data_IF_201326704253
#
_entry.id   IF_201326704253
#
_cell.length_a   1.000
_cell.length_b   1.000
_cell.length_c   1.000
_cell.angle_alpha   90.00
_cell.angle_beta   90.00
_cell.angle_gamma   90.00
#
_symmetry.space_group_name_H-M   'P 1'
#
loop_
_entity.id
_entity.type
_entity.pdbx_description
1 polymer ?
#
# COMPACT_ATOMS: atom_id res chain seq x y z
N UNK A 1 11.34 -2.97 -10.92
CA UNK A 1 10.42 -3.71 -10.96
C UNK A 1 11.00 -4.74 -9.83
N UNK A 2 12.67 -4.75 -9.33
CA UNK A 2 13.00 -5.68 -8.13
C UNK A 2 12.47 -5.47 -7.00
N UNK A 3 11.84 -4.09 -6.53
CA UNK A 3 11.41 -3.35 -5.44
C UNK A 3 10.06 -4.30 -4.66
N UNK A 4 9.12 -4.44 -5.57
CA UNK A 4 7.83 -5.35 -6.37
C UNK A 4 8.27 -6.51 -5.90
N UNK A 5 9.37 -7.69 -6.14
CA UNK A 5 9.24 -8.32 -5.86
C UNK A 5 10.33 -8.94 -5.07
N UNK A 6 10.77 -8.08 -3.89
CA UNK A 6 11.20 -8.75 -2.77
C UNK A 6 10.58 -8.28 -1.57
N UNK A 7 10.45 -6.61 -1.52
CA UNK A 7 9.40 -6.22 -0.34
C UNK A 7 8.60 -5.19 -0.77
N UNK A 8 8.02 -4.88 -1.99
CA UNK A 8 6.55 -4.25 -2.11
C UNK A 8 5.67 -5.44 -2.67
N UNK A 9 5.30 -6.30 -2.04
CA UNK A 9 4.35 -7.12 -2.21
C UNK A 9 2.89 -6.58 -2.21
N UNK A 10 2.07 -6.23 -2.98
CA UNK A 10 1.05 -5.46 -2.98
C UNK A 10 -0.05 -6.69 -3.91
N UNK A 11 -0.96 -7.31 -2.96
CA UNK A 11 -1.65 -8.09 -3.37
C UNK A 11 -2.80 -7.53 -3.88
N UNK A 12 -3.22 -7.58 -5.20
CA UNK A 12 -4.47 -6.73 -5.93
C UNK A 12 -5.30 -8.09 -6.59
N UNK A 13 -6.77 -8.22 -6.18
CA UNK A 13 -7.46 -8.67 -6.86
C UNK A 13 -8.76 -7.81 -7.68
N UNK A 14 -9.32 -8.42 -8.60
CA UNK A 14 -10.64 -7.85 -9.06
C UNK A 14 -11.56 -8.98 -9.09
N UNK A 15 -13.13 -8.71 -9.05
CA UNK A 15 -14.53 -8.77 -9.13
C UNK A 15 -15.14 -8.34 -10.20
N UNK A 16 -15.93 -9.25 -10.52
CA UNK A 16 -16.94 -8.55 -11.57
C UNK A 16 -17.96 -8.20 -10.94
N UNK A 17 -18.36 -8.15 -9.55
CA UNK A 17 -19.49 -7.32 -8.75
C UNK A 17 -18.74 -6.07 -8.33
N UNK A 18 -17.37 -5.76 -8.14
CA UNK A 18 -17.01 -4.84 -7.46
C UNK A 18 -16.03 -4.10 -8.73
N UNK A 19 -15.68 -4.17 -9.91
CA UNK A 19 -14.84 -3.55 -10.52
C UNK A 19 -15.45 -4.17 -12.21
N UNK A 20 -14.92 -3.39 -13.01
CA UNK A 20 -15.05 -3.28 -14.36
C UNK A 20 -14.12 -4.30 -15.16
N UNK A 21 -13.21 -4.97 -14.42
CA UNK A 21 -12.48 -6.13 -15.21
C UNK A 21 -12.62 -7.10 -14.54
N UNK A 22 -12.18 -8.17 -15.46
CA UNK A 22 -12.36 -9.43 -15.36
C UNK A 22 -12.04 -9.86 -14.10
N UNK A 23 -12.54 -11.49 -13.47
CA UNK A 23 -12.27 -11.85 -12.58
C UNK A 23 -10.95 -12.36 -12.05
N UNK A 24 -9.89 -11.73 -11.14
CA UNK A 24 -8.54 -11.90 -10.88
C UNK A 24 -8.54 -12.14 -9.63
N UNK A 25 -8.02 -13.91 -8.77
CA UNK A 25 -7.46 -13.39 -7.62
C UNK A 25 -5.90 -13.73 -7.93
N UNK A 26 -5.54 -13.02 -6.65
CA UNK A 26 -3.90 -13.08 -5.98
C UNK A 26 -3.94 -14.19 -5.45
N UNK A 27 -2.68 -15.35 -6.37
CA UNK A 27 -2.47 -16.05 -6.13
C UNK A 27 -0.81 -16.13 -5.33
N UNK A 28 -0.65 -15.80 -4.33
CA UNK A 28 0.78 -15.67 -3.59
C UNK A 28 2.13 -16.91 -4.12
N UNK A 29 1.67 -17.91 -4.18
CA UNK A 29 3.05 -18.90 -4.74
C UNK A 29 2.73 -18.98 -5.98
N UNK A 30 2.05 -18.23 -6.58
CA UNK A 30 1.80 -18.31 -8.39
C UNK A 30 2.83 -16.91 -8.61
N UNK A 31 2.67 -16.34 -7.81
CA UNK A 31 3.65 -14.72 -7.58
C UNK A 31 4.94 -14.92 -7.23
N UNK A 32 4.88 -15.34 -6.48
CA UNK A 32 6.54 -16.05 -5.86
C UNK A 32 7.27 -16.96 -6.56
N UNK A 33 6.98 -17.95 -7.38
CA UNK A 33 7.31 -18.93 -8.31
C UNK A 33 7.59 -18.18 -9.48
N UNK A 34 6.76 -17.26 -10.30
CA UNK A 34 7.03 -16.21 -11.17
C UNK A 34 8.34 -15.47 -10.62
N UNK A 35 8.35 -14.62 -9.54
CA UNK A 35 8.88 -13.62 -9.52
C UNK A 35 10.72 -14.94 -9.03
N UNK A 36 10.78 -16.01 -8.87
CA UNK A 36 11.84 -16.80 -8.59
C UNK A 36 12.61 -17.06 -9.66
N UNK A 37 11.50 -17.46 -10.55
CA UNK A 37 12.22 -17.87 -12.35
C UNK A 37 12.43 -16.47 -12.84
N UNK A 38 11.94 -15.10 -13.14
CA UNK A 38 12.43 -13.83 -13.41
C UNK A 38 13.36 -13.23 -12.57
N UNK A 39 13.92 -13.39 -11.70
CA UNK A 39 14.53 -12.95 -10.72
C UNK A 39 15.19 -13.57 -9.64
N UNK A 40 15.59 -14.44 -9.24
CA UNK A 40 16.40 -15.34 -8.27
C UNK A 40 15.76 -15.18 -7.11
N UNK A 41 14.84 -14.15 -7.03
CA UNK A 41 14.02 -13.79 -5.38
C UNK A 41 12.90 -14.32 -5.21
N UNK A 42 12.80 -14.71 -3.83
CA UNK A 42 11.89 -15.25 -3.00
C UNK A 42 10.95 -13.67 -2.26
N UNK A 43 9.66 -13.21 -2.23
CA UNK A 43 9.47 -12.19 -1.71
C UNK A 43 9.29 -12.25 -0.18
N UNK A 44 9.51 -11.38 0.46
CA UNK A 44 8.99 -11.53 1.96
C UNK A 44 8.21 -10.88 2.55
N UNK A 45 6.70 -10.98 2.13
CA UNK A 45 5.45 -10.09 1.91
C UNK A 45 5.23 -9.48 3.69
N UNK A 46 5.95 -10.14 4.82
CA UNK A 46 5.70 -9.69 5.82
C UNK A 46 6.51 -8.63 6.34
N UNK A 47 7.57 -8.37 5.36
CA UNK A 47 9.03 -7.28 6.20
C UNK A 47 8.14 -5.80 6.11
N UNK A 48 7.19 -5.52 4.88
CA UNK A 48 7.16 -3.67 5.39
C UNK A 48 5.75 -4.40 6.47
N UNK A 49 5.03 -5.02 6.98
CA UNK A 49 4.10 -4.74 7.90
C UNK A 49 4.97 -5.11 9.17
N UNK A 50 5.55 -5.70 9.17
CA UNK A 50 6.71 -5.49 10.02
C UNK A 50 7.31 -4.38 10.65
N UNK A 51 8.02 -3.47 9.58
CA UNK A 51 9.17 -2.59 9.98
C UNK A 51 8.25 -1.37 9.68
N UNK A 52 6.80 -1.17 9.45
CA UNK A 52 6.12 0.01 9.34
C UNK A 52 4.99 -0.11 9.60
N UNK A 53 4.83 -1.14 10.94
CA UNK A 53 3.38 -1.38 11.43
C UNK A 53 2.56 -1.99 11.29
N UNK A 54 2.49 -2.07 9.32
CA UNK A 54 1.30 -2.66 9.50
C UNK A 54 -0.04 -2.21 9.63
N UNK A 55 -1.17 -3.22 9.84
CA UNK A 55 -1.95 -3.14 10.76
C UNK A 55 -2.21 -2.22 11.72
N UNK A 56 -1.25 -1.92 12.91
CA UNK A 56 -0.84 -1.07 13.56
C UNK A 56 0.09 -0.07 13.09
N UNK A 57 0.03 0.67 11.98
CA UNK A 57 0.46 1.72 11.71
C UNK A 57 -0.27 3.05 12.60
N UNK A 58 -0.69 2.62 13.14
CA UNK A 58 -1.91 3.85 13.46
C UNK A 58 -1.00 3.90 15.50
N UNK A 59 -1.06 2.85 15.92
CA UNK A 59 -0.14 2.61 16.95
C UNK A 59 1.30 3.20 17.18
N UNK A 60 1.76 2.31 16.05
CA UNK A 60 3.58 3.40 15.76
C UNK A 60 3.41 4.50 15.64
N UNK A 61 2.77 5.07 14.81
CA UNK A 61 2.96 6.20 14.68
C UNK A 61 2.19 7.43 15.66
N UNK A 62 1.57 7.11 16.23
CA UNK A 62 0.98 7.88 17.36
C UNK A 62 2.39 7.78 18.49
N UNK A 63 2.78 6.50 18.52
CA UNK A 63 3.97 6.54 20.12
C UNK A 63 5.06 6.63 19.10
N UNK A 64 5.69 6.89 17.72
CA UNK A 64 6.84 7.18 17.39
C UNK A 64 7.31 8.39 16.30
N UNK A 65 5.37 8.34 15.61
CA UNK A 65 5.81 9.05 14.60
C UNK A 65 5.27 10.85 15.15
N UNK A 66 6.02 11.51 14.52
CA UNK A 66 5.75 13.41 14.51
C UNK A 66 6.49 13.52 13.52
N UNK A 67 5.89 14.89 12.96
CA UNK A 67 5.63 15.58 11.99
C UNK A 67 5.68 15.13 10.18
N UNK A 68 4.63 14.72 9.91
CA UNK A 68 4.34 13.88 9.01
C UNK A 68 2.60 14.26 8.23
N UNK A 69 3.10 14.51 7.26
CA UNK A 69 1.71 15.37 6.83
C UNK A 69 1.27 13.86 5.66
N UNK A 70 0.16 13.23 5.70
CA UNK A 70 -0.26 12.61 5.10
C UNK A 70 -1.12 13.00 3.86
N UNK A 71 -1.19 13.47 2.35
CA UNK A 71 -2.18 13.70 1.29
C UNK A 71 -2.69 13.01 0.86
N UNK A 72 -3.89 12.82 0.36
CA UNK A 72 -4.87 11.58 -0.28
C UNK A 72 -5.52 12.70 -1.65
N UNK A 73 -5.83 12.39 -2.03
CA UNK A 73 -6.92 12.51 -2.98
C UNK A 73 -8.06 11.74 -3.21
N UNK A 74 -9.60 12.05 -2.64
CA UNK A 74 -10.64 11.47 -2.73
C UNK A 74 -10.94 10.40 -4.04
N UNK A 75 -10.23 10.98 -5.64
CA UNK A 75 -9.81 9.95 -6.44
C UNK A 75 -8.56 9.31 -6.91
N UNK A 76 -7.74 9.29 -5.60
CA UNK A 76 -6.91 7.98 -6.36
C UNK A 76 -7.47 7.03 -5.62
N UNK A 77 -6.79 5.53 -6.15
CA UNK A 77 -7.12 4.54 -6.53
C UNK A 77 -6.25 3.98 -4.96
N UNK A 78 -5.24 4.22 -4.27
CA UNK A 78 -4.11 4.18 -3.53
C UNK A 78 -4.56 4.52 -2.09
N UNK A 79 -5.49 5.35 -2.14
CA UNK A 79 -6.28 6.33 -1.05
C UNK A 79 -6.85 5.45 -0.08
N UNK A 80 -6.74 4.04 0.00
CA UNK A 80 -7.31 2.48 0.89
C UNK A 80 -6.49 2.00 1.36
N UNK A 81 -4.97 2.56 0.93
CA UNK A 81 -3.85 2.14 1.63
C UNK A 81 -3.34 2.99 2.69
N UNK A 82 -3.81 4.43 2.63
CA UNK A 82 -3.18 4.87 3.24
C UNK A 82 -3.75 5.74 4.58
N UNK A 83 -3.09 6.62 5.14
CA UNK A 83 -3.98 7.00 6.84
C UNK A 83 -4.56 8.33 6.23
N UNK A 84 -5.93 8.49 6.15
CA UNK A 84 -7.17 9.77 5.92
C UNK A 84 -7.29 10.07 7.18
N UNK A 85 -6.78 10.14 8.20
CA UNK A 85 -7.30 10.66 9.34
C UNK A 85 -5.88 11.29 10.14
N UNK A 86 -6.50 12.30 11.03
CA UNK A 86 -5.26 12.82 11.85
C UNK A 86 -4.87 11.59 13.24
N UNK A 87 -4.04 11.27 13.22
CA UNK A 87 -2.41 10.44 13.93
C UNK A 87 -2.89 11.27 15.73
N UNK A 88 -1.82 12.43 15.24
CA UNK A 88 -1.42 13.57 16.55
C UNK A 88 -1.38 14.69 16.02
N UNK A 89 -1.36 15.54 16.79
CA UNK A 89 -1.29 16.76 16.50
C UNK A 89 0.14 16.94 15.09
N UNK A 90 0.82 16.29 15.36
CA UNK A 90 2.03 16.74 14.30
C UNK A 90 1.96 15.60 13.16
N UNK A 91 0.72 14.61 13.63
CA UNK A 91 0.66 13.62 12.35
C UNK A 91 -0.60 13.57 11.70
N UNK A 92 -0.60 14.52 10.56
CA UNK A 92 -1.92 14.88 10.39
C UNK A 92 -1.92 14.31 8.59
N UNK A 93 -3.69 14.26 8.12
CA UNK A 93 -3.74 13.71 7.01
C UNK A 93 -4.71 14.74 6.10
N UNK A 94 -4.26 15.33 5.29
CA UNK A 94 -4.93 16.34 4.15
C UNK A 94 -5.83 15.25 3.43
N UNK A 95 -7.04 15.41 2.99
CA UNK A 95 -7.37 14.51 2.00
C UNK A 95 -8.30 15.96 1.02
N UNK A 96 -7.69 15.73 -0.17
CA UNK A 96 -8.53 16.72 -1.24
C UNK A 96 -9.89 16.02 -1.99
N UNK A 97 -10.96 17.15 -1.94
CA UNK A 97 -12.09 16.27 -3.16
C UNK A 97 -11.74 15.72 -4.44
N UNK A 98 -11.28 17.36 -4.83
CA UNK A 98 -10.75 16.62 -6.41
C UNK A 98 -9.39 15.93 -6.46
N UNK A 99 -8.85 15.62 -5.65
CA UNK A 99 -7.34 15.15 -5.93
C UNK A 99 -7.52 13.97 -6.49
N UNK A 100 -6.70 13.82 -7.13
CA UNK A 100 -6.22 12.04 -7.92
C UNK A 100 -4.68 11.85 -7.04
N UNK A 101 -3.81 11.32 -8.02
CA UNK A 101 -2.60 10.88 -7.38
C UNK A 101 -1.66 12.17 -7.67
N UNK A 102 -0.84 12.29 -6.75
CA UNK A 102 0.06 13.15 -6.52
C UNK A 102 1.58 12.50 -6.84
N UNK A 103 1.27 12.96 -8.04
CA UNK A 103 2.52 12.82 -8.85
C UNK A 103 3.85 13.65 -9.38
N UNK A 104 4.80 13.06 -9.10
CA UNK A 104 6.28 14.27 -9.26
C UNK A 104 6.12 13.76 -10.63
N UNK A 105 5.97 15.07 -11.72
CA UNK A 105 6.46 15.29 -12.73
C UNK A 105 7.45 15.18 -13.38
#
# INVERSE_FOLDING_TARGET
>A
MMQACSEMVMPMSSSEESSMFPTYDFNYSSFQEKRLKDYGVKPRPKWITAEFGGHDIHVALKKYGSNIIFSNGLLDPWRGGSVLQNISESVVSLVTEEGKEFGIS
#
